data_IF_766072162632
#
_entry.id   IF_766072162632
#
_cell.length_a   1.000
_cell.length_b   1.000
_cell.length_c   1.000
_cell.angle_alpha   90.00
_cell.angle_beta   90.00
_cell.angle_gamma   90.00
#
_symmetry.space_group_name_H-M   'P 1'
#
loop_
_entity.id
_entity.type
_entity.pdbx_description
1 polymer ?
#
# COMPACT_ATOMS: atom_id res chain seq x y z
N UNK A 1 -21.39 30.85 39.29
CA UNK A 1 -20.13 30.16 39.33
C UNK A 1 -19.85 28.58 38.79
N UNK A 2 -21.09 27.66 39.90
CA UNK A 2 -20.97 26.27 39.51
C UNK A 2 -21.26 25.73 38.11
N UNK A 3 -21.87 26.69 37.59
CA UNK A 3 -22.69 26.15 36.34
C UNK A 3 -21.84 26.19 35.16
N UNK A 4 -20.65 27.34 35.11
CA UNK A 4 -19.74 28.03 34.23
C UNK A 4 -18.40 26.82 34.60
N UNK A 5 -18.49 26.40 36.16
CA UNK A 5 -17.36 25.56 36.32
C UNK A 5 -17.53 24.28 35.84
N UNK A 6 -18.46 23.51 35.88
CA UNK A 6 -19.14 22.53 34.89
C UNK A 6 -18.51 22.07 33.75
N UNK A 7 -19.44 23.01 33.50
CA UNK A 7 -18.89 23.11 31.57
C UNK A 7 -17.73 23.60 31.21
N UNK A 8 -16.55 24.15 31.91
CA UNK A 8 -14.88 23.97 31.64
C UNK A 8 -14.71 22.43 32.03
N UNK A 9 -15.39 21.80 33.29
CA UNK A 9 -14.63 20.73 33.22
C UNK A 9 -15.39 19.20 32.29
N UNK A 10 -16.93 19.84 31.87
CA UNK A 10 -17.05 18.58 31.10
C UNK A 10 -16.15 18.68 29.49
N UNK A 11 -15.84 20.35 29.07
CA UNK A 11 -15.30 20.19 27.79
C UNK A 11 -13.68 19.62 28.06
N UNK A 12 -12.98 19.74 29.08
CA UNK A 12 -11.64 19.28 29.74
C UNK A 12 -11.93 17.67 29.40
N UNK A 13 -12.85 17.05 30.12
CA UNK A 13 -13.04 15.74 29.95
C UNK A 13 -13.33 15.19 28.78
N UNK A 14 -13.92 15.76 27.58
CA UNK A 14 -13.96 15.40 26.30
C UNK A 14 -13.06 15.55 25.37
N UNK A 15 -12.18 16.95 25.96
CA UNK A 15 -10.75 16.88 25.00
C UNK A 15 -9.88 15.88 25.35
N UNK A 16 -9.95 15.25 26.59
CA UNK A 16 -8.98 14.44 27.27
C UNK A 16 -9.24 12.90 26.87
N UNK A 17 -10.52 12.75 26.27
CA UNK A 17 -10.60 11.32 25.70
C UNK A 17 -10.51 11.81 24.30
N UNK A 18 -10.86 12.59 23.56
CA UNK A 18 -10.46 12.80 22.45
C UNK A 18 -8.52 12.74 22.38
N UNK A 19 -7.69 12.86 23.46
CA UNK A 19 -6.53 12.65 22.89
C UNK A 19 -6.30 11.88 23.20
N UNK A 20 -6.92 10.67 24.14
CA UNK A 20 -6.76 9.70 24.22
C UNK A 20 -6.67 8.94 22.95
N UNK A 21 -7.79 9.30 22.29
CA UNK A 21 -8.28 8.20 21.46
C UNK A 21 -7.38 8.61 19.69
N UNK A 22 -7.15 9.92 19.86
CA UNK A 22 -5.93 10.06 18.74
C UNK A 22 -4.61 9.38 19.21
N UNK A 23 -4.08 9.55 20.18
CA UNK A 23 -2.56 8.57 20.39
C UNK A 23 -2.82 7.16 20.47
N UNK A 24 -4.42 6.60 20.87
CA UNK A 24 -4.40 4.94 20.82
C UNK A 24 -4.77 4.80 18.86
N UNK A 25 -4.95 5.84 18.19
CA UNK A 25 -5.13 5.49 16.81
C UNK A 25 -3.80 5.90 15.85
N UNK A 26 -2.87 6.91 16.42
CA UNK A 26 -1.49 7.13 15.64
C UNK A 26 -0.66 5.75 16.10
N UNK A 27 -0.76 5.26 17.78
CA UNK A 27 -0.63 3.77 17.91
C UNK A 27 -0.26 2.42 16.80
N UNK A 28 -1.67 2.48 16.55
CA UNK A 28 -2.91 1.40 16.02
C UNK A 28 -1.92 1.78 14.33
N UNK A 29 -1.64 3.08 13.24
CA UNK A 29 -1.40 3.23 12.47
C UNK A 29 -0.20 2.66 12.28
N UNK A 30 0.87 3.14 13.41
CA UNK A 30 2.19 2.49 13.51
C UNK A 30 2.45 1.64 13.86
N UNK A 31 1.55 0.69 14.65
CA UNK A 31 1.83 -0.65 14.98
C UNK A 31 1.39 -1.63 13.22
N UNK A 32 0.48 -0.99 12.25
CA UNK A 32 0.35 -1.50 10.86
C UNK A 32 1.14 -1.10 9.93
N UNK A 33 1.91 -0.22 10.24
CA UNK A 33 3.18 0.15 9.33
C UNK A 33 3.93 -1.10 9.46
N UNK A 34 4.90 -0.82 11.31
CA UNK A 34 5.37 -2.01 11.60
C UNK A 34 5.47 -2.94 11.35
N UNK A 35 4.39 -4.00 10.84
CA UNK A 35 3.82 -5.10 10.79
C UNK A 35 3.81 -5.60 9.19
N UNK A 36 3.76 -4.32 8.40
CA UNK A 36 4.05 -4.08 7.00
C UNK A 36 5.21 -4.38 6.56
N UNK A 37 6.06 -3.41 7.21
CA UNK A 37 7.19 -3.09 7.69
C UNK A 37 8.34 -4.42 7.67
N UNK A 38 7.74 -4.97 8.69
CA UNK A 38 7.91 -6.95 9.23
C UNK A 38 7.68 -7.93 8.21
N UNK A 39 6.62 -8.06 7.72
CA UNK A 39 6.47 -8.64 6.17
C UNK A 39 7.20 -8.40 5.19
N UNK A 40 7.44 -6.91 5.12
CA UNK A 40 7.89 -7.11 3.74
C UNK A 40 9.71 -6.82 3.90
N UNK A 41 10.17 -6.78 5.33
CA UNK A 41 11.75 -7.55 5.50
C UNK A 41 11.51 -8.50 5.46
N UNK A 42 10.70 -9.47 6.04
CA UNK A 42 10.62 -11.08 6.01
C UNK A 42 11.02 -12.06 4.26
N UNK A 43 9.92 -11.10 3.76
CA UNK A 43 9.93 -11.41 2.02
C UNK A 43 11.41 -11.36 1.81
N UNK A 44 11.92 -10.10 2.18
CA UNK A 44 13.47 -9.68 1.79
C UNK A 44 14.20 -10.55 2.01
N UNK A 45 14.45 -10.93 3.21
CA UNK A 45 15.19 -12.15 3.85
C UNK A 45 15.28 -13.10 3.27
N UNK A 46 13.56 -13.70 2.85
CA UNK A 46 13.32 -15.09 2.30
C UNK A 46 14.30 -15.22 1.25
N UNK A 47 14.13 -13.99 -0.03
CA UNK A 47 14.67 -13.64 -0.82
C UNK A 47 16.09 -13.83 -0.68
N UNK A 48 16.85 -13.11 0.22
CA UNK A 48 18.35 -13.50 0.25
C UNK A 48 18.91 -14.91 1.01
N UNK A 49 17.82 -15.67 1.63
CA UNK A 49 17.89 -16.69 2.32
C UNK A 49 18.51 -17.43 0.55
N UNK A 50 17.41 -17.70 -0.19
CA UNK A 50 17.49 -18.34 -1.56
C UNK A 50 18.64 -18.54 -2.28
N UNK A 51 18.80 -16.92 -2.39
CA UNK A 51 19.73 -16.68 -3.09
C UNK A 51 21.65 -17.30 -2.58
N UNK A 52 21.81 -16.98 -1.18
CA UNK A 52 22.91 -17.50 -0.48
C UNK A 52 23.19 -19.24 -0.62
N UNK A 53 21.87 -19.87 -0.89
CA UNK A 53 21.24 -20.95 -1.31
C UNK A 53 22.25 -21.53 -2.91
N UNK A 54 22.40 -20.79 -3.61
CA UNK A 54 22.98 -20.86 -4.80
C UNK A 54 24.42 -20.73 -5.19
N UNK A 55 25.00 -19.93 -4.22
CA UNK A 55 26.79 -19.71 -4.27
C UNK A 55 27.65 -21.05 -4.14
N UNK A 56 27.14 -22.13 -5.13
CA UNK A 56 28.26 -23.17 -5.46
C UNK A 56 28.62 -23.24 -6.81
N UNK A 57 27.42 -23.27 -8.03
CA UNK A 57 27.31 -23.33 -9.13
C UNK A 57 27.34 -22.31 -10.32
N UNK A 58 27.62 -22.12 -10.99
CA UNK A 58 28.11 -21.07 -12.24
C UNK A 58 28.11 -19.53 -11.94
N UNK A 59 28.90 -18.75 -11.33
CA UNK A 59 29.09 -17.29 -11.88
C UNK A 59 30.37 -17.09 -12.45
N UNK A 60 29.72 -17.22 -13.66
CA UNK A 60 30.53 -16.35 -15.17
C UNK A 60 30.81 -15.45 -15.40
N UNK A 61 31.71 -14.33 -15.19
CA UNK A 61 32.04 -12.95 -15.14
C UNK A 61 31.98 -12.46 -16.63
N UNK A 62 31.84 -11.51 -16.68
CA UNK A 62 31.90 -10.30 -17.60
C UNK A 62 31.26 -9.11 -16.92
N UNK A 63 32.65 -8.32 -16.74
CA UNK A 63 32.98 -7.04 -16.94
C UNK A 63 32.27 -6.14 -17.07
N UNK A 64 32.61 -4.80 -15.69
CA UNK A 64 33.14 -3.66 -16.06
C UNK A 64 32.18 -2.59 -16.57
N UNK A 65 31.95 -1.48 -15.66
CA UNK A 65 31.84 -0.16 -16.41
C UNK A 65 30.43 0.63 -16.16
N UNK A 66 30.22 1.44 -14.81
CA UNK A 66 29.11 2.43 -14.67
C UNK A 66 27.75 1.87 -14.66
N UNK A 67 27.12 1.60 -13.93
CA UNK A 67 25.87 1.07 -13.55
C UNK A 67 25.33 2.08 -12.57
N UNK A 68 24.73 3.25 -12.57
CA UNK A 68 24.04 3.84 -11.67
C UNK A 68 22.42 3.52 -11.98
N UNK A 69 21.81 3.23 -10.73
CA UNK A 69 20.03 2.97 -11.33
C UNK A 69 19.80 4.01 -9.90
N UNK A 70 18.94 5.23 -9.60
CA UNK A 70 18.29 5.59 -9.06
C UNK A 70 17.04 5.42 -9.02
N UNK A 71 15.88 6.03 -7.95
CA UNK A 71 15.95 5.98 -6.56
C UNK A 71 15.05 5.45 -5.98
N UNK A 72 14.37 5.44 -4.29
CA UNK A 72 13.08 5.75 -3.70
C UNK A 72 12.69 7.22 -3.26
N UNK A 73 13.41 8.23 -3.84
CA UNK A 73 13.61 9.70 -2.96
C UNK A 73 13.22 10.28 -4.02
N UNK A 74 12.47 10.55 -4.65
CA UNK A 74 12.07 12.16 -5.58
C UNK A 74 12.70 12.84 -6.63
N UNK A 75 11.69 12.33 -7.96
CA UNK A 75 11.42 13.03 -9.05
C UNK A 75 11.04 12.57 -10.00
N UNK A 76 9.94 12.27 -10.92
CA UNK A 76 8.50 11.52 -10.50
C UNK A 76 8.23 10.26 -11.56
N UNK A 77 7.77 9.40 -11.66
CA UNK A 77 7.20 8.16 -11.90
C UNK A 77 5.90 9.19 -13.23
N UNK A 78 6.35 9.27 -13.80
CA UNK A 78 5.33 9.79 -15.32
C UNK A 78 4.71 8.96 -15.79
N UNK A 79 3.28 9.09 -15.23
CA UNK A 79 2.03 8.63 -15.88
C UNK A 79 2.13 9.33 -16.85
N UNK A 80 2.15 9.46 -18.25
CA UNK A 80 1.73 9.86 -19.43
C UNK A 80 1.76 8.99 -20.41
N UNK A 81 0.27 9.21 -21.34
CA UNK A 81 0.49 8.07 -22.62
C UNK A 81 0.50 8.74 -23.36
N UNK A 82 1.60 9.86 -23.39
CA UNK A 82 2.50 9.91 -24.50
C UNK A 82 3.71 10.65 -24.50
N UNK A 83 5.07 9.30 -23.96
CA UNK A 83 5.79 9.33 -23.90
C UNK A 83 6.59 8.19 -24.90
N UNK A 84 6.63 8.43 -26.25
CA UNK A 84 7.01 7.68 -27.09
C UNK A 84 8.97 8.38 -26.76
N UNK A 85 9.92 7.27 -26.18
CA UNK A 85 10.96 7.14 -25.74
C UNK A 85 11.97 6.65 -24.67
N UNK A 86 10.80 6.55 -23.68
CA UNK A 86 11.63 5.69 -22.43
C UNK A 86 11.51 4.32 -23.22
N UNK A 87 12.61 3.62 -22.68
CA UNK A 87 12.95 2.62 -22.71
C UNK A 87 11.95 1.46 -22.51
N UNK A 88 11.14 0.72 -22.70
CA UNK A 88 10.67 -0.48 -22.33
C UNK A 88 11.49 -1.62 -21.84
N UNK A 89 11.51 -1.83 -20.53
CA UNK A 89 12.23 -3.41 -20.10
C UNK A 89 12.76 -4.00 -21.38
N UNK A 90 12.02 -4.12 -22.56
CA UNK A 90 12.74 -4.77 -23.75
C UNK A 90 14.02 -4.07 -24.28
N UNK A 91 13.83 -2.83 -24.10
CA UNK A 91 15.46 -1.81 -24.94
C UNK A 91 17.08 -2.55 -23.56
N UNK A 92 16.32 -3.53 -22.80
CA UNK A 92 17.75 -3.28 -21.68
C UNK A 92 18.18 -4.72 -22.39
N UNK A 93 19.85 -4.74 -22.61
CA UNK A 93 20.88 -5.70 -22.40
C UNK A 93 20.31 -7.44 -22.34
N UNK A 94 21.17 -8.15 -23.30
CA UNK A 94 20.79 -9.31 -23.49
C UNK A 94 20.72 -10.21 -21.97
N UNK A 95 21.51 -10.03 -21.04
CA UNK A 95 21.35 -10.48 -19.56
C UNK A 95 19.96 -9.92 -18.92
N UNK A 96 19.39 -9.18 -19.27
CA UNK A 96 17.77 -7.99 -18.26
C UNK A 96 17.39 -9.27 -17.82
N UNK A 97 16.58 -10.73 -18.46
CA UNK A 97 16.21 -11.89 -17.90
C UNK A 97 16.53 -12.49 -17.07
N UNK A 98 18.03 -12.66 -17.22
CA UNK A 98 18.74 -13.09 -15.83
C UNK A 98 19.11 -12.39 -14.54
N UNK A 99 18.93 -11.34 -14.88
CA UNK A 99 19.03 -9.93 -14.02
C UNK A 99 17.81 -9.34 -13.08
N UNK A 100 16.43 -9.70 -14.36
CA UNK A 100 15.08 -9.62 -13.36
C UNK A 100 14.46 -10.76 -12.25
N UNK A 101 15.26 -12.24 -12.69
CA UNK A 101 14.92 -13.40 -12.55
C UNK A 101 15.44 -13.44 -10.87
N UNK A 102 16.47 -12.12 -10.75
CA UNK A 102 17.41 -12.30 -9.13
C UNK A 102 16.88 -11.21 -8.84
N UNK A 103 16.17 -10.49 -9.12
CA UNK A 103 15.58 -8.41 -8.45
C UNK A 103 14.09 -9.40 -7.72
N UNK A 104 14.33 -8.55 -6.80
CA UNK A 104 12.58 -8.29 -6.28
C UNK A 104 11.92 -6.99 -6.61
N UNK A 105 10.73 -7.32 -7.17
CA UNK A 105 9.48 -6.56 -7.73
C UNK A 105 8.82 -6.02 -6.67
N UNK A 106 8.65 -4.95 -6.35
CA UNK A 106 7.66 -4.22 -5.42
C UNK A 106 6.60 -3.67 -6.98
N UNK A 107 5.66 -4.00 -6.64
CA UNK A 107 4.24 -3.58 -7.78
C UNK A 107 3.39 -2.49 -6.75
N UNK A 108 3.87 -1.14 -6.97
CA UNK A 108 3.82 -0.23 -5.85
C UNK A 108 2.33 -0.33 -5.28
N UNK A 109 1.83 0.16 -4.40
CA UNK A 109 0.19 0.62 -3.88
C UNK A 109 -0.47 1.20 -4.75
N UNK A 110 -1.02 0.61 -6.04
CA UNK A 110 -1.91 0.74 -7.12
C UNK A 110 -3.54 0.72 -6.33
N UNK A 111 -4.54 1.44 -7.01
CA UNK A 111 -5.95 1.18 -6.40
C UNK A 111 -6.00 2.58 -5.15
N UNK A 112 -4.51 2.62 -4.39
CA UNK A 112 -4.84 3.92 -2.94
C UNK A 112 -5.75 4.91 -3.48
N UNK A 113 -5.28 5.57 -4.77
CA UNK A 113 -5.46 6.98 -5.09
C UNK A 113 -7.36 6.94 -6.01
N UNK A 114 -7.72 5.39 -6.23
CA UNK A 114 -8.81 5.23 -7.43
C UNK A 114 -10.05 5.80 -5.99
N UNK A 115 -9.78 4.46 -4.87
CA UNK A 115 -10.52 4.40 -3.98
C UNK A 115 -10.70 5.63 -3.48
N UNK A 116 -9.34 7.07 -2.96
CA UNK A 116 -9.21 7.81 -2.41
C UNK A 116 -9.85 8.77 -2.92
N UNK A 117 -10.02 8.77 -4.19
CA UNK A 117 -10.55 10.31 -5.09
C UNK A 117 -11.96 9.74 -5.09
N UNK A 118 -12.73 8.52 -5.45
CA UNK A 118 -13.75 8.24 -5.11
C UNK A 118 -14.81 9.09 -3.28
N UNK A 119 -13.83 8.95 -2.67
CA UNK A 119 -14.12 9.07 -1.37
C UNK A 119 -14.33 10.78 -1.37
N UNK A 120 -13.80 11.00 -1.75
CA UNK A 120 -13.34 12.84 -1.70
C UNK A 120 -14.45 13.17 -2.75
N UNK A 121 -15.38 12.54 -3.98
CA UNK A 121 -15.75 13.01 -4.41
C UNK A 121 -17.15 12.88 -4.14
N UNK A 122 -17.74 11.79 -3.07
CA UNK A 122 -18.68 11.84 -2.08
C UNK A 122 -19.49 10.57 -2.67
N UNK A 123 -18.33 9.40 -3.13
CA UNK A 123 -19.56 7.96 -3.54
C UNK A 123 -19.49 7.50 -3.37
N UNK A 124 -20.79 6.71 -3.33
CA UNK A 124 -21.27 5.94 -1.96
C UNK A 124 -20.51 4.08 -1.98
N UNK A 125 -20.50 3.80 -0.77
CA UNK A 125 -19.59 2.51 -0.87
C UNK A 125 -19.70 1.60 -1.67
N UNK A 126 -21.32 1.21 -2.37
CA UNK A 126 -21.13 0.14 -3.06
C UNK A 126 -20.82 0.55 -4.58
N UNK A 127 -21.01 2.14 -5.10
CA UNK A 127 -20.06 2.38 -6.34
C UNK A 127 -18.80 2.19 -6.20
N UNK A 128 -17.83 2.34 -4.83
CA UNK A 128 -16.91 2.26 -4.52
C UNK A 128 -16.14 0.59 -4.85
N UNK A 129 -17.01 -0.47 -4.11
CA UNK A 129 -16.96 -1.62 -4.75
C UNK A 129 -16.67 -2.27 -6.19
N UNK A 130 -17.92 -1.36 -6.99
CA UNK A 130 -17.92 -1.65 -7.90
C UNK A 130 -16.54 -1.16 -9.19
N UNK A 131 -16.11 -0.04 -8.56
CA UNK A 131 -14.45 -0.10 -8.65
C UNK A 131 -13.30 -0.99 -8.96
N UNK A 132 -13.46 -1.91 -7.75
CA UNK A 132 -12.64 -2.57 -7.07
C UNK A 132 -12.01 -3.72 -8.24
N UNK A 133 -13.00 -4.55 -8.69
CA UNK A 133 -12.54 -5.21 -10.04
C UNK A 133 -11.65 -5.25 -10.82
N UNK A 134 -12.19 -3.96 -11.26
CA UNK A 134 -11.00 -3.00 -12.32
C UNK A 134 -10.07 -2.81 -12.02
N UNK A 135 -9.58 -2.12 -10.97
CA UNK A 135 -8.52 -2.10 -10.25
C UNK A 135 -7.64 -3.17 -10.38
N UNK A 136 -8.11 -4.19 -9.26
CA UNK A 136 -7.42 -4.83 -9.17
C UNK A 136 -7.42 -5.87 -10.64
N UNK A 137 -8.06 -5.84 -11.57
CA UNK A 137 -7.79 -6.03 -12.63
C UNK A 137 -6.71 -5.60 -13.48
N UNK A 138 -6.23 -4.39 -13.41
CA UNK A 138 -5.18 -3.47 -13.72
C UNK A 138 -3.84 -4.01 -12.79
N UNK A 139 -3.90 -4.47 -11.99
CA UNK A 139 -2.87 -5.02 -10.92
C UNK A 139 -2.29 -6.25 -11.72
N UNK A 140 -3.07 -7.25 -11.58
CA UNK A 140 -3.12 -8.37 -11.89
C UNK A 140 -2.47 -8.63 -13.60
N UNK A 141 -2.73 -7.74 -14.49
CA UNK A 141 -2.21 -7.32 -15.74
C UNK A 141 -0.97 -7.30 -15.50
N UNK A 142 -0.59 -5.99 -14.56
CA UNK A 142 0.91 -5.15 -14.38
C UNK A 142 1.94 -6.66 -14.14
N UNK A 143 1.58 -7.05 -13.00
CA UNK A 143 1.89 -8.38 -12.37
C UNK A 143 2.49 -9.42 -13.60
N UNK A 144 1.27 -9.80 -14.15
CA UNK A 144 1.68 -10.94 -15.76
C UNK A 144 2.66 -10.34 -16.68
N UNK A 145 2.91 -9.05 -16.81
CA UNK A 145 3.52 -8.39 -17.86
C UNK A 145 5.06 -8.22 -16.94
N UNK A 146 4.62 -8.27 -15.85
CA UNK A 146 6.37 -7.93 -15.27
C UNK A 146 6.70 -9.35 -14.56
N UNK A 147 5.97 -10.50 -14.85
CA UNK A 147 6.54 -12.12 -15.19
C UNK A 147 7.12 -12.52 -16.27
N UNK A 148 6.11 -11.78 -17.35
CA UNK A 148 6.62 -12.01 -18.74
C UNK A 148 8.04 -11.70 -19.15
N UNK A 149 7.81 -10.57 -18.65
CA UNK A 149 9.66 -9.85 -18.28
C UNK A 149 11.17 -10.59 -17.57
N UNK A 150 10.25 -11.94 -17.02
CA UNK A 150 11.29 -12.22 -16.83
C UNK A 150 11.56 -12.04 -14.79
N UNK A 151 10.66 -11.52 -14.42
CA UNK A 151 10.57 -11.61 -12.55
C UNK A 151 10.21 -12.62 -12.37
N UNK A 152 10.82 -12.59 -11.27
CA UNK A 152 10.31 -14.19 -10.51
C UNK A 152 9.61 -13.98 -8.90
N UNK A 153 9.99 -12.87 -8.23
CA UNK A 153 10.08 -12.51 -7.38
C UNK A 153 9.44 -11.32 -6.83
N UNK A 154 8.03 -11.12 -6.50
CA UNK A 154 7.22 -9.92 -6.74
C UNK A 154 6.57 -9.67 -5.27
N UNK A 155 6.09 -8.66 -4.54
CA UNK A 155 5.52 -8.38 -3.88
C UNK A 155 4.25 -7.11 -4.08
N UNK A 156 2.81 -7.58 -3.69
CA UNK A 156 2.27 -7.26 -4.41
C UNK A 156 1.33 -6.10 -2.67
N UNK A 157 1.43 -5.43 -2.84
CA UNK A 157 1.00 -4.27 -1.24
C UNK A 157 -0.30 -4.23 -1.24
N UNK A 158 -1.13 -4.50 -0.18
CA UNK A 158 -2.83 -4.47 -0.57
C UNK A 158 -2.86 -3.31 0.15
N UNK A 159 -4.07 -2.44 0.50
CA UNK A 159 -4.34 -1.31 0.94
C UNK A 159 -4.42 -1.32 2.26
N UNK A 160 -3.78 -0.45 2.77
CA UNK A 160 -3.88 0.20 4.53
C UNK A 160 -5.13 0.23 5.11
N UNK A 161 -5.79 -0.39 6.32
CA UNK A 161 -6.92 0.14 7.17
C UNK A 161 -7.39 1.92 6.96
N UNK A 162 -8.28 2.59 5.87
CA UNK A 162 -8.08 3.72 6.18
C UNK A 162 -9.25 4.62 7.33
N UNK A 163 -10.12 3.63 8.01
CA UNK A 163 -10.83 4.33 8.61
C UNK A 163 -10.12 4.57 10.16
N UNK A 164 -9.12 4.45 10.22
CA UNK A 164 -8.03 4.33 11.21
C UNK A 164 -7.38 5.78 10.81
N UNK A 165 -7.09 6.23 10.05
CA UNK A 165 -6.74 7.35 9.22
C UNK A 165 -7.26 9.08 9.52
N UNK A 166 -6.47 10.20 10.17
CA UNK A 166 -6.98 11.00 10.39
C UNK A 166 -7.51 11.86 9.63
N UNK A 167 -6.92 11.66 8.58
CA UNK A 167 -7.64 12.75 7.22
C UNK A 167 -8.98 11.57 7.29
N UNK A 168 -9.06 10.82 6.68
CA UNK A 168 -10.49 10.00 6.72
C UNK A 168 -12.01 10.51 7.99
N UNK A 169 -11.11 10.25 9.11
CA UNK A 169 -11.53 10.07 10.41
C UNK A 169 -12.86 11.71 10.16
N UNK A 170 -11.39 12.62 10.10
CA UNK A 170 -11.96 13.76 10.21
C UNK A 170 -12.98 14.77 9.12
N UNK A 171 -12.88 13.55 7.81
CA UNK A 171 -14.15 14.05 6.73
C UNK A 171 -15.01 12.88 6.95
N UNK A 172 -14.89 11.93 7.10
CA UNK A 172 -15.63 11.24 7.40
C UNK A 172 -16.51 10.65 8.90
N UNK A 173 -16.48 11.92 9.82
CA UNK A 173 -17.07 11.88 11.03
C UNK A 173 -18.70 11.52 11.32
N UNK A 174 -19.12 11.14 12.05
CA UNK A 174 -20.38 10.89 12.38
C UNK A 174 -20.91 10.73 14.00
N UNK A 175 -22.20 11.60 14.09
CA UNK A 175 -22.35 11.78 15.50
C UNK A 175 -22.92 10.04 15.96
N UNK A 176 -23.14 9.17 14.90
CA UNK A 176 -23.62 8.16 15.23
C UNK A 176 -22.16 6.83 15.78
N UNK A 177 -22.39 6.20 16.83
CA UNK A 177 -21.84 5.52 17.51
C UNK A 177 -21.31 4.62 16.97
N UNK A 178 -22.65 4.02 16.25
CA UNK A 178 -21.83 2.42 15.55
C UNK A 178 -21.75 2.52 14.24
N UNK A 179 -21.21 3.96 13.80
CA UNK A 179 -20.26 3.99 12.75
C UNK A 179 -18.31 3.30 13.29
N UNK A 180 -18.41 3.44 14.38
CA UNK A 180 -17.08 3.68 14.78
C UNK A 180 -16.68 1.62 15.16
N UNK A 181 -15.76 1.45 15.50
CA UNK A 181 -15.10 0.15 16.09
C UNK A 181 -14.80 0.99 17.15
N UNK A 182 -13.84 -0.58 18.17
CA UNK A 182 -13.76 -0.29 19.54
C UNK A 182 -12.52 0.99 19.51
N UNK A 183 -11.70 0.68 18.60
CA UNK A 183 -10.89 1.50 18.60
C UNK A 183 -10.91 3.04 17.89
N UNK A 184 -12.04 3.40 17.36
CA UNK A 184 -12.61 4.42 16.97
C UNK A 184 -12.02 4.89 15.65
N UNK A 185 -12.27 3.33 15.20
CA UNK A 185 -12.04 3.57 13.71
C UNK A 185 -13.36 3.75 12.55
N UNK A 186 -13.97 4.07 11.25
CA UNK A 186 -14.73 4.20 10.86
C UNK A 186 -14.82 2.58 10.11
N UNK A 187 -16.02 1.62 10.69
CA UNK A 187 -15.91 0.19 9.88
C UNK A 187 -16.61 0.05 8.99
N UNK A 188 -16.99 0.73 7.89
CA UNK A 188 -17.53 0.75 6.71
C UNK A 188 -15.94 1.28 5.83
N UNK A 189 -15.03 1.99 5.93
CA UNK A 189 -13.96 2.34 5.28
C UNK A 189 -13.21 0.75 5.27
N UNK A 190 -12.88 0.95 6.73
CA UNK A 190 -12.01 -0.37 6.77
C UNK A 190 -12.74 -1.58 6.20
N UNK A 191 -13.85 -1.82 6.30
CA UNK A 191 -14.45 -2.86 5.47
C UNK A 191 -14.29 -2.91 3.86
N UNK A 192 -14.30 -1.30 3.20
CA UNK A 192 -14.41 -1.10 1.97
C UNK A 192 -12.98 -2.02 1.43
N UNK A 193 -11.95 -1.55 2.14
CA UNK A 193 -10.63 -2.08 2.23
C UNK A 193 -10.21 -3.28 2.14
N UNK A 194 -10.62 -4.18 3.18
CA UNK A 194 -11.08 -5.66 3.65
C UNK A 194 -11.02 -6.25 1.93
N UNK A 195 -12.50 -5.61 1.90
CA UNK A 195 -13.06 -6.34 0.42
C UNK A 195 -11.99 -6.12 -0.60
N UNK A 196 -11.50 -4.92 -0.58
CA UNK A 196 -10.07 -4.48 -2.03
C UNK A 196 -9.15 -5.72 -1.61
N UNK A 197 -8.06 -5.94 -0.38
CA UNK A 197 -7.22 -6.84 0.05
C UNK A 197 -7.96 -8.41 -0.31
N UNK A 198 -8.79 -8.10 -0.25
CA UNK A 198 -9.37 -9.86 -0.24
C UNK A 198 -9.82 -10.54 -1.83
N UNK A 199 -10.02 -9.10 -2.65
CA UNK A 199 -10.05 -9.47 -3.69
C UNK A 199 -9.03 -9.59 -5.08
N UNK A 200 -7.50 -8.42 -4.19
CA UNK A 200 -6.67 -8.77 -4.73
C UNK A 200 -5.65 -10.25 -4.33
N UNK A 201 -5.96 -10.36 -3.13
CA UNK A 201 -5.37 -11.47 -2.65
C UNK A 201 -6.16 -12.93 -3.30
N UNK A 202 -6.89 -12.59 -3.86
CA UNK A 202 -7.55 -14.06 -4.84
C UNK A 202 -7.29 -14.29 -5.96
N UNK A 203 -6.96 -12.35 -6.58
CA UNK A 203 -6.80 -12.40 -7.99
C UNK A 203 -5.27 -12.64 -8.40
N UNK A 204 -4.45 -12.96 -7.38
CA UNK A 204 -2.55 -12.38 -7.87
C UNK A 204 -2.73 -14.38 -6.70
N UNK A 205 -3.46 -15.14 -6.49
CA UNK A 205 -3.46 -16.89 -5.80
C UNK A 205 -3.89 -17.66 -7.29
N UNK A 206 -4.18 -16.74 -8.31
CA UNK A 206 -4.80 -17.78 -9.37
C UNK A 206 -3.89 -18.00 -10.54
#
# INVERSE_FOLDING_TARGET
MTTYMNAIKSMMERMTVEIANFTMRQNQLEGQHEKAFAELKDSIDEVRRYDRGKNQEEVHDIGGGNKEIYTLSGNPMAWSPHVAGLPTIEQYSPDCPVQLKKSLFLVGHIGGNDINYGLSQGKIMEELRRLVPDVVQTITHSVKRVIDFGATRIVVPGNFPKGCGQAFLTQFMTNDSSAYDEYHCLKHLNNLVIFYNDHLQQAILR
#
